data_IF_064201447711
#
_entry.id   IF_064201447711
#
_cell.length_a   1.000
_cell.length_b   1.000
_cell.length_c   1.000
_cell.angle_alpha   90.00
_cell.angle_beta   90.00
_cell.angle_gamma   90.00
#
_symmetry.space_group_name_H-M   'P 1'
#
loop_
_entity.id
_entity.type
_entity.pdbx_description
1 polymer ?
#
# COMPACT_ATOMS: atom_id res chain seq x y z
N UNK A 1 19.66 -1.87 -44.11
CA UNK A 1 18.02 -1.79 -42.90
C UNK A 1 18.69 -1.74 -41.69
N UNK A 2 18.70 -0.49 -41.18
CA UNK A 2 18.98 -0.25 -40.03
C UNK A 2 17.62 0.31 -39.48
N UNK A 3 17.43 -0.63 -38.41
CA UNK A 3 16.12 -0.09 -37.67
C UNK A 3 16.59 0.91 -36.37
N UNK A 4 15.84 1.78 -36.65
CA UNK A 4 15.78 2.54 -35.81
C UNK A 4 16.10 2.21 -34.32
N UNK A 5 16.93 2.79 -33.24
CA UNK A 5 17.14 2.84 -31.76
C UNK A 5 15.34 2.58 -31.11
N UNK A 6 14.45 3.53 -31.77
CA UNK A 6 12.77 3.83 -31.18
C UNK A 6 12.28 2.22 -31.16
N UNK A 7 12.92 1.83 -32.33
CA UNK A 7 11.34 0.38 -32.41
C UNK A 7 12.35 -0.46 -31.72
N UNK A 8 13.56 -1.27 -31.13
CA UNK A 8 14.39 -1.74 -30.78
C UNK A 8 13.83 -1.28 -29.18
N UNK A 9 13.61 -0.15 -28.91
CA UNK A 9 13.10 -0.05 -27.71
C UNK A 9 11.84 -0.22 -27.44
N UNK A 10 10.79 0.02 -28.46
CA UNK A 10 9.57 -0.23 -28.31
C UNK A 10 8.89 -1.60 -27.99
N UNK A 11 9.90 -2.45 -29.23
CA UNK A 11 10.02 -3.89 -29.11
C UNK A 11 10.19 -4.55 -27.61
N UNK A 12 11.25 -4.03 -27.06
CA UNK A 12 11.77 -4.40 -25.96
C UNK A 12 10.84 -3.97 -24.90
N UNK A 13 10.12 -2.85 -24.78
CA UNK A 13 8.77 -2.63 -23.98
C UNK A 13 7.74 -3.33 -24.03
N UNK A 14 7.65 -4.05 -25.45
CA UNK A 14 6.42 -4.36 -25.29
C UNK A 14 6.46 -5.95 -25.24
N UNK A 15 7.85 -6.54 -25.12
CA UNK A 15 7.91 -7.82 -25.10
C UNK A 15 8.11 -8.09 -23.27
N UNK A 16 8.91 -6.80 -22.38
CA UNK A 16 8.46 -6.82 -21.37
C UNK A 16 7.27 -7.21 -20.36
N UNK A 17 6.16 -6.70 -21.26
CA UNK A 17 4.52 -6.29 -20.83
C UNK A 17 4.20 -7.52 -20.87
N UNK A 18 4.68 -8.60 -21.74
CA UNK A 18 3.93 -10.14 -21.65
C UNK A 18 4.28 -10.93 -21.09
N UNK A 19 5.26 -10.66 -20.15
CA UNK A 19 5.67 -12.06 -18.99
C UNK A 19 5.50 -11.35 -18.30
N UNK A 20 5.08 -10.26 -17.97
CA UNK A 20 5.15 -9.51 -16.40
C UNK A 20 3.81 -10.55 -15.40
N UNK A 21 3.76 -11.43 -14.40
CA UNK A 21 3.13 -11.66 -13.53
C UNK A 21 1.63 -11.19 -13.52
N UNK A 22 0.65 -11.08 -13.62
CA UNK A 22 -0.85 -10.79 -12.84
C UNK A 22 -1.17 -10.93 -12.25
N UNK A 23 -1.28 -10.25 -11.26
CA UNK A 23 -1.99 -10.47 -10.09
C UNK A 23 -3.35 -9.87 -9.48
N UNK A 24 -4.23 -10.28 -9.19
CA UNK A 24 -6.03 -9.93 -8.97
C UNK A 24 -5.85 -9.78 -7.27
N UNK A 25 -5.95 -8.79 -7.27
CA UNK A 25 -6.37 -8.36 -4.96
C UNK A 25 -7.73 -7.98 -5.26
N UNK A 26 -8.29 -7.62 -3.67
CA UNK A 26 -8.85 -6.54 -3.76
C UNK A 26 -8.95 -5.66 -2.14
N UNK A 27 -9.69 -4.56 -2.21
CA UNK A 27 -9.34 -3.38 -1.89
C UNK A 27 -10.39 -3.28 -1.00
N UNK A 28 -10.16 -2.98 0.58
CA UNK A 28 -11.66 -2.78 1.39
C UNK A 28 -11.37 -1.17 1.77
N UNK A 29 -12.08 -0.24 1.34
CA UNK A 29 -12.30 1.35 1.40
C UNK A 29 -13.27 1.49 2.83
N UNK A 30 -12.64 0.92 3.98
CA UNK A 30 -13.63 0.74 5.47
C UNK A 30 -13.48 2.13 5.36
N UNK A 31 -14.70 2.47 5.94
CA UNK A 31 -15.42 3.97 6.11
C UNK A 31 -16.15 3.83 7.25
N UNK A 32 -15.76 4.69 8.09
CA UNK A 32 -16.46 5.01 9.80
C UNK A 32 -16.80 6.82 9.93
N UNK A 33 -17.86 7.32 9.36
CA UNK A 33 -18.14 8.45 9.02
C UNK A 33 -17.19 9.32 8.17
N UNK A 34 -16.35 10.07 8.67
CA UNK A 34 -15.82 11.01 7.53
C UNK A 34 -14.40 10.15 7.33
N UNK A 35 -13.99 9.11 7.85
CA UNK A 35 -12.86 8.77 8.13
C UNK A 35 -12.93 7.46 7.45
N UNK A 36 -11.71 7.28 6.83
CA UNK A 36 -11.38 5.84 6.14
C UNK A 36 -10.10 5.45 7.19
N UNK A 37 -10.32 3.78 7.13
CA UNK A 37 -8.89 3.42 7.58
C UNK A 37 -7.80 3.03 6.51
N UNK A 38 -6.85 3.02 6.68
CA UNK A 38 -5.70 3.00 5.96
C UNK A 38 -4.17 2.04 6.81
N UNK A 39 -3.71 1.24 6.19
CA UNK A 39 -2.96 -0.07 7.02
C UNK A 39 -1.61 0.39 6.40
N UNK A 40 -0.46 0.21 7.31
CA UNK A 40 1.10 0.31 6.93
C UNK A 40 1.35 -1.18 6.86
N UNK A 41 1.74 -1.82 5.71
CA UNK A 41 2.61 -2.57 5.05
C UNK A 41 4.16 -2.40 5.68
N UNK A 42 4.88 -2.77 6.28
CA UNK A 42 6.57 -2.58 6.39
C UNK A 42 7.00 -3.81 5.52
N UNK A 43 8.43 -3.54 5.28
CA UNK A 43 9.03 -3.96 4.53
C UNK A 43 9.46 -5.25 4.94
N UNK A 44 8.80 -6.02 5.02
CA UNK A 44 9.00 -7.85 5.53
C UNK A 44 10.34 -8.57 5.24
N UNK A 45 10.94 -8.69 6.50
CA UNK A 45 11.91 -9.30 6.32
C UNK A 45 12.05 -9.35 7.98
N UNK A 46 11.54 -10.79 8.62
CA UNK A 46 11.47 -11.21 9.53
C UNK A 46 11.07 -10.81 10.69
N UNK A 47 10.69 -11.31 11.33
CA UNK A 47 10.04 -11.68 12.89
C UNK A 47 11.38 -11.34 13.65
N UNK A 48 11.64 -10.59 13.62
CA UNK A 48 12.62 -10.32 15.16
C UNK A 48 13.47 -9.40 14.21
N UNK A 49 13.69 -8.68 15.68
CA UNK A 49 14.69 -7.22 16.12
C UNK A 49 14.49 -5.61 15.45
N UNK A 50 13.69 -5.25 15.98
CA UNK A 50 13.68 -3.63 16.59
C UNK A 50 13.98 -2.86 14.42
N UNK A 51 12.94 -1.73 14.90
CA UNK A 51 12.72 -0.24 14.15
C UNK A 51 13.12 -0.62 12.91
N UNK A 52 13.71 -1.59 11.60
CA UNK A 52 14.31 -0.60 10.37
C UNK A 52 13.20 -0.90 9.10
N UNK A 53 12.03 -0.84 9.40
CA UNK A 53 10.82 -0.47 8.48
C UNK A 53 9.48 0.30 8.92
N UNK A 54 10.17 1.23 9.85
CA UNK A 54 9.07 2.27 9.80
C UNK A 54 9.23 3.29 8.83
N UNK A 55 8.13 4.02 8.57
CA UNK A 55 7.73 5.07 7.74
C UNK A 55 8.61 6.03 7.88
N UNK A 56 9.88 6.83 7.71
CA UNK A 56 10.48 7.75 8.44
C UNK A 56 9.42 8.97 8.41
N UNK A 57 8.34 9.04 8.25
CA UNK A 57 7.62 10.25 8.04
C UNK A 57 7.20 9.81 9.77
N UNK A 58 6.76 8.60 10.24
CA UNK A 58 6.03 7.98 11.35
C UNK A 58 7.01 8.47 12.29
N UNK A 59 8.55 8.85 12.25
CA UNK A 59 9.40 9.25 13.71
C UNK A 59 8.74 10.37 14.07
N UNK A 60 8.35 10.64 15.98
CA UNK A 60 7.73 11.69 16.40
C UNK A 60 8.83 12.55 16.08
N UNK A 61 7.91 14.03 16.38
CA UNK A 61 9.23 15.25 15.96
C UNK A 61 10.06 15.18 17.59
N UNK A 62 9.90 14.42 18.25
CA UNK A 62 10.38 13.94 19.82
C UNK A 62 11.98 13.54 19.36
N UNK A 63 11.31 11.83 18.30
CA UNK A 63 12.31 10.72 18.04
C UNK A 63 13.60 11.81 17.08
N UNK A 64 13.17 12.76 16.32
CA UNK A 64 14.25 13.32 15.65
C UNK A 64 14.65 14.60 16.70
N UNK A 65 14.64 14.73 17.14
CA UNK A 65 14.81 15.62 17.70
C UNK A 65 15.86 15.18 18.83
N UNK A 66 15.57 13.94 18.83
CA UNK A 66 16.66 13.35 20.13
C UNK A 66 17.95 12.61 19.34
N UNK A 67 17.16 12.12 18.01
CA UNK A 67 18.65 11.65 17.09
C UNK A 67 19.92 12.52 16.56
N UNK A 68 19.06 14.04 16.45
CA UNK A 68 19.73 15.20 16.46
C UNK A 68 20.10 15.59 17.53
N UNK A 69 20.25 15.62 19.03
CA UNK A 69 20.70 16.13 20.28
C UNK A 69 21.77 15.08 20.30
N UNK A 70 22.09 13.85 20.11
CA UNK A 70 22.56 12.92 19.99
C UNK A 70 24.53 12.54 19.36
N UNK A 71 24.35 13.57 18.68
CA UNK A 71 25.43 13.62 18.06
C UNK A 71 26.05 12.80 16.98
N UNK A 72 25.38 11.83 16.77
CA UNK A 72 25.97 10.45 16.16
C UNK A 72 27.07 11.06 15.03
N UNK A 73 27.84 11.38 14.54
CA UNK A 73 28.78 11.45 13.27
C UNK A 73 27.83 10.32 12.39
N UNK A 74 27.44 10.50 11.43
CA UNK A 74 26.66 9.76 10.14
C UNK A 74 25.55 9.61 10.39
N UNK A 75 23.97 9.94 11.51
CA UNK A 75 22.78 9.58 11.05
C UNK A 75 22.45 10.41 9.89
N UNK A 76 22.23 11.50 9.29
CA UNK A 76 22.14 12.13 8.37
C UNK A 76 22.41 10.88 7.30
N UNK A 77 23.30 10.49 6.72
CA UNK A 77 23.76 9.80 5.59
C UNK A 77 22.67 8.01 6.25
N UNK A 78 22.76 7.85 6.77
CA UNK A 78 21.69 6.36 7.51
C UNK A 78 20.76 7.07 7.50
N UNK A 79 19.87 8.14 8.24
CA UNK A 79 18.81 8.33 7.68
C UNK A 79 18.11 8.34 6.36
N UNK A 80 18.92 9.48 5.19
CA UNK A 80 19.29 8.89 4.11
C UNK A 80 18.96 7.84 3.14
N UNK A 81 19.91 6.98 3.29
CA UNK A 81 19.87 5.80 2.73
C UNK A 81 18.44 4.72 3.42
N UNK A 82 18.01 4.98 4.39
CA UNK A 82 16.96 4.64 5.19
C UNK A 82 15.87 5.00 4.09
N UNK A 83 15.52 6.48 4.17
CA UNK A 83 14.08 6.66 3.17
C UNK A 83 14.49 6.13 1.88
N UNK A 84 15.83 6.50 1.03
CA UNK A 84 15.91 5.93 -0.02
C UNK A 84 15.26 4.23 -0.35
N UNK A 85 15.72 3.61 0.77
CA UNK A 85 15.36 2.11 0.98
C UNK A 85 14.16 1.56 0.47
N UNK A 86 13.00 2.74 1.81
CA UNK A 86 11.77 2.87 1.98
C UNK A 86 10.87 3.22 0.44
N UNK A 87 11.45 4.62 -0.12
CA UNK A 87 10.73 4.90 -0.98
C UNK A 87 10.76 3.91 -2.32
N UNK A 88 12.17 3.53 -2.44
CA UNK A 88 12.55 2.01 -3.70
C UNK A 88 11.22 0.73 -3.07
N UNK A 89 11.36 0.67 -1.99
CA UNK A 89 10.38 -0.64 -1.40
C UNK A 89 8.74 -0.39 -1.53
N UNK A 90 8.34 1.19 -1.40
CA UNK A 90 7.34 1.62 -1.90
C UNK A 90 6.88 1.77 -3.17
N UNK A 91 7.86 2.19 -3.88
CA UNK A 91 7.68 2.07 -5.56
C UNK A 91 7.65 0.64 -6.33
N UNK A 92 8.26 -0.45 -5.44
CA UNK A 92 8.27 -1.96 -5.58
C UNK A 92 7.24 -2.35 -5.16
N UNK A 93 5.78 -1.62 -4.68
CA UNK A 93 4.88 -2.42 -4.02
C UNK A 93 5.17 -3.15 -2.40
N UNK A 94 6.16 -2.76 -1.59
CA UNK A 94 6.57 -4.37 -1.00
C UNK A 94 6.44 -3.27 0.46
N UNK A 95 5.98 -1.99 0.83
CA UNK A 95 6.08 -1.36 1.57
C UNK A 95 5.55 0.09 1.53
N UNK A 96 4.53 0.22 2.13
CA UNK A 96 4.14 1.33 2.15
C UNK A 96 2.22 1.61 2.71
N UNK A 97 1.81 2.55 2.73
CA UNK A 97 0.25 2.77 3.72
C UNK A 97 -0.64 1.95 2.08
N UNK A 98 -1.63 1.33 2.75
CA UNK A 98 -2.73 0.65 1.62
C UNK A 98 -4.23 0.68 2.46
N UNK A 99 -4.83 0.24 1.73
CA UNK A 99 -6.45 -0.15 2.28
C UNK A 99 -5.97 -1.82 2.49
N UNK A 100 -6.42 -1.91 3.37
CA UNK A 100 -6.46 -3.57 3.81
C UNK A 100 -7.01 -4.45 2.76
N UNK A 101 -6.77 -5.59 2.64
CA UNK A 101 -7.29 -6.38 1.40
C UNK A 101 -5.96 -7.16 1.01
N UNK A 102 -6.45 -8.25 0.02
CA UNK A 102 -5.65 -9.05 -0.74
C UNK A 102 -5.60 -9.67 -1.41
N UNK A 103 -4.89 -11.15 -2.16
CA UNK A 103 -4.83 -11.94 -3.42
C UNK A 103 -6.15 -12.48 -3.42
N UNK A 104 -7.06 -12.65 -4.45
CA UNK A 104 -8.17 -13.24 -5.25
C UNK A 104 -7.12 -14.81 -4.74
N UNK A 105 -8.24 -15.75 -4.56
CA UNK A 105 -7.90 -17.12 -4.40
C UNK A 105 -8.31 -17.44 -5.90
N UNK A 106 -8.39 -18.65 -6.34
CA UNK A 106 -9.20 -19.07 -7.40
C UNK A 106 -10.66 -19.84 -6.67
N UNK A 107 -11.21 -19.45 -8.31
CA UNK A 107 -12.76 -19.86 -8.10
C UNK A 107 -13.62 -18.03 -6.86
N UNK A 108 -12.61 -17.60 -6.35
CA UNK A 108 -13.27 -16.26 -5.19
C UNK A 108 -13.87 -15.57 -6.44
N UNK A 109 -15.28 -15.45 -5.66
CA UNK A 109 -15.79 -13.80 -6.12
C UNK A 109 -14.99 -12.66 -5.04
N UNK A 110 -14.95 -11.50 -5.75
CA UNK A 110 -14.25 -10.91 -4.86
C UNK A 110 -14.65 -10.33 -3.87
N UNK A 111 -16.01 -10.33 -3.73
CA UNK A 111 -16.59 -9.64 -2.20
C UNK A 111 -16.26 -11.34 -1.22
N UNK A 112 -15.91 -12.08 -1.35
CA UNK A 112 -15.51 -13.39 -0.88
C UNK A 112 -14.20 -12.99 -0.42
N UNK A 113 -13.53 -13.21 -1.22
CA UNK A 113 -12.17 -12.92 -1.24
C UNK A 113 -11.88 -11.59 -0.03
N UNK A 114 -12.86 -10.59 -0.49
CA UNK A 114 -12.23 -9.08 0.53
C UNK A 114 -12.70 -9.92 1.92
N UNK A 115 -13.70 -10.02 2.21
CA UNK A 115 -14.64 -10.71 3.82
C UNK A 115 -13.62 -11.69 4.28
N UNK A 116 -12.69 -12.37 3.15
CA UNK A 116 -11.53 -13.37 4.05
C UNK A 116 -10.30 -12.58 4.36
N UNK A 117 -10.19 -11.86 3.25
CA UNK A 117 -8.38 -10.86 4.00
C UNK A 117 -8.84 -10.04 4.95
N UNK A 118 -9.94 -9.40 5.21
CA UNK A 118 -10.13 -8.62 6.40
C UNK A 118 -10.56 -9.28 7.66
N UNK A 119 -10.48 -10.82 7.64
CA UNK A 119 -10.71 -11.58 8.70
C UNK A 119 -9.50 -11.90 9.25
N UNK A 120 -8.79 -11.92 7.96
CA UNK A 120 -6.95 -12.89 8.46
C UNK A 120 -6.28 -11.72 8.60
N UNK A 121 -6.54 -10.61 8.29
CA UNK A 121 -5.51 -8.91 8.80
C UNK A 121 -5.69 -8.41 9.59
N UNK A 122 -7.40 -8.45 9.71
CA UNK A 122 -7.70 -7.32 10.58
C UNK A 122 -8.55 -8.00 11.98
N UNK A 123 -8.72 -9.56 12.16
CA UNK A 123 -9.76 -10.25 12.97
C UNK A 123 -10.96 -9.69 13.14
N UNK A 124 -12.01 -9.16 11.94
CA UNK A 124 -13.03 -8.38 11.99
C UNK A 124 -13.91 -8.65 10.81
N UNK A 125 -14.99 -8.37 10.83
CA UNK A 125 -16.12 -8.57 9.80
C UNK A 125 -16.77 -6.88 8.88
N UNK A 126 -17.15 -7.46 8.05
CA UNK A 126 -17.09 -6.04 6.54
C UNK A 126 -18.86 -6.36 6.62
N UNK A 127 -19.27 -5.74 6.51
CA UNK A 127 -20.38 -5.23 5.09
C UNK A 127 -19.82 -4.68 4.08
N UNK A 128 -19.22 -5.44 2.37
CA UNK A 128 -18.90 -4.98 1.22
C UNK A 128 -20.86 -4.02 0.62
N UNK A 129 -20.42 -2.62 0.65
CA UNK A 129 -21.32 -2.24 0.20
C UNK A 129 -21.81 -2.03 -0.80
N UNK A 130 -20.43 -1.29 -1.53
CA UNK A 130 -20.58 -0.56 -2.90
C UNK A 130 -19.17 -0.76 -3.51
N UNK A 131 -19.48 -1.42 -4.93
CA UNK A 131 -18.05 -1.13 -5.77
C UNK A 131 -17.91 0.00 -6.20
N UNK A 132 -16.41 0.02 -5.87
CA UNK A 132 -15.85 1.64 -5.73
C UNK A 132 -15.32 1.82 -7.51
N UNK A 133 -14.38 1.02 -7.73
CA UNK A 133 -13.66 1.49 -9.13
C UNK A 133 -12.50 0.02 -9.07
N UNK A 134 -11.98 -0.02 -10.17
CA UNK A 134 -10.77 -1.21 -10.77
C UNK A 134 -9.85 -0.51 -10.72
N UNK A 135 -8.70 -0.53 -9.92
CA UNK A 135 -7.21 0.12 -10.48
C UNK A 135 -6.34 -1.06 -11.38
N UNK A 136 -5.51 -0.50 -11.96
CA UNK A 136 -4.56 -1.17 -12.62
C UNK A 136 -3.18 -0.81 -12.45
N UNK A 137 -2.41 -1.10 -12.08
CA UNK A 137 -0.72 -0.50 -11.90
C UNK A 137 0.06 -1.49 -12.29
N UNK A 138 1.41 -0.97 -12.76
CA UNK A 138 2.67 -1.90 -13.29
C UNK A 138 3.57 -1.52 -12.08
N UNK A 139 4.04 -2.46 -11.57
CA UNK A 139 4.83 -2.28 -10.37
C UNK A 139 6.29 -3.04 -11.08
N UNK A 140 7.78 -2.96 -11.15
CA UNK A 140 8.35 -3.25 -11.63
C UNK A 140 8.53 -4.86 -12.15
N UNK A 141 7.79 -6.18 -11.06
CA UNK A 141 8.18 -6.71 -11.70
C UNK A 141 6.81 -7.73 -11.39
N UNK A 142 5.61 -7.44 -11.35
CA UNK A 142 4.31 -7.46 -11.68
C UNK A 142 3.27 -6.65 -11.93
N UNK A 143 2.11 -6.86 -12.72
CA UNK A 143 0.89 -6.05 -12.66
C UNK A 143 0.13 -6.68 -12.24
N UNK A 144 -0.89 -5.46 -11.39
CA UNK A 144 -1.93 -5.45 -9.96
C UNK A 144 -3.02 -5.29 -10.98
N UNK A 145 -4.16 -5.60 -10.75
CA UNK A 145 -5.65 -5.70 -10.91
C UNK A 145 -6.02 -5.27 -9.86
N UNK A 146 -6.96 -4.16 -9.08
CA UNK A 146 -6.85 -4.29 -7.50
C UNK A 146 -8.47 -3.57 -7.60
N UNK A 147 -9.70 -4.63 -7.15
CA UNK A 147 -11.08 -4.23 -7.38
C UNK A 147 -11.13 -3.58 -5.88
N UNK A 148 -11.76 -2.46 -5.63
CA UNK A 148 -11.80 -1.73 -4.49
C UNK A 148 -13.52 -1.40 -4.23
N UNK A 149 -13.52 -1.57 -3.20
CA UNK A 149 -15.05 -1.70 -2.58
C UNK A 149 -15.54 -0.73 -1.42
N UNK A 150 -16.16 0.06 -1.59
CA UNK A 150 -16.66 0.71 0.13
C UNK A 150 -17.25 -0.35 0.89
N UNK A 151 -16.85 0.30 1.95
CA UNK A 151 -17.11 -1.26 3.55
C UNK A 151 -17.69 -0.42 4.59
N UNK A 152 -18.24 -0.84 4.98
CA UNK A 152 -18.81 -0.75 6.33
C UNK A 152 -17.99 -1.55 7.61
N UNK A 153 -18.02 -1.50 9.14
CA UNK A 153 -17.15 -2.41 9.89
C UNK A 153 -18.76 -2.89 10.71
N UNK A 154 -18.61 -4.03 10.61
CA UNK A 154 -19.79 -5.38 11.41
C UNK A 154 -19.26 -5.41 12.83
N UNK A 155 -18.30 -4.88 13.35
CA UNK A 155 -17.88 -5.15 14.49
C UNK A 155 -16.70 -3.56 14.84
N UNK A 156 -16.96 -3.30 16.20
CA UNK A 156 -16.17 -2.27 16.52
C UNK A 156 -14.54 -2.65 16.76
N UNK A 157 -14.27 -3.80 17.01
CA UNK A 157 -13.46 -4.96 17.50
C UNK A 157 -12.24 -4.62 15.96
N UNK A 158 -10.93 -4.43 15.86
CA UNK A 158 -10.07 -4.43 15.10
C UNK A 158 -8.63 -4.55 15.54
N UNK A 159 -8.49 -5.87 15.09
CA UNK A 159 -7.05 -6.87 15.68
C UNK A 159 -5.68 -6.42 14.11
N UNK A 160 -4.95 -5.70 14.35
CA UNK A 160 -3.46 -5.74 13.60
C UNK A 160 -2.82 -7.24 12.80
N UNK A 161 -3.08 -8.35 12.43
CA UNK A 161 -2.37 -9.27 12.50
C UNK A 161 -1.18 -9.38 11.57
N UNK A 162 -0.91 -8.55 10.59
CA UNK A 162 0.12 -8.54 9.61
C UNK A 162 0.43 -7.32 9.43
N UNK A 163 -0.09 -5.85 9.65
CA UNK A 163 0.36 -4.88 9.35
C UNK A 163 1.25 -4.06 10.37
N UNK A 164 2.38 -3.03 10.48
CA UNK A 164 2.75 -2.78 11.58
C UNK A 164 2.26 -1.77 12.26
N UNK A 165 0.84 -0.98 11.77
CA UNK A 165 0.16 0.40 11.75
C UNK A 165 -1.28 0.17 11.20
N UNK A 166 -2.15 1.39 11.64
CA UNK A 166 -3.17 1.95 11.28
C UNK A 166 -3.62 3.16 11.39
N UNK A 167 -4.50 3.92 10.71
CA UNK A 167 -5.10 5.23 10.68
C UNK A 167 -6.17 4.86 10.32
N UNK A 168 -6.96 6.37 11.00
CA UNK A 168 -8.09 6.18 10.43
C UNK A 168 -7.83 7.94 9.55
N UNK A 169 -8.07 8.18 8.56
CA UNK A 169 -7.70 9.24 8.03
C UNK A 169 -9.06 9.98 7.66
N UNK A 170 -8.97 11.40 7.73
CA UNK A 170 -10.25 12.36 6.86
C UNK A 170 -9.87 11.85 5.73
N UNK A 171 -10.41 12.40 4.42
CA UNK A 171 -10.61 13.12 3.14
C UNK A 171 -9.42 13.80 2.89
N UNK A 172 -9.51 15.01 3.70
CA UNK A 172 -8.41 16.25 3.54
C UNK A 172 -7.03 15.80 4.40
N UNK A 173 -6.59 14.63 4.79
CA UNK A 173 -5.84 13.85 5.44
C UNK A 173 -5.06 13.05 4.69
N UNK A 174 -5.66 12.53 3.59
CA UNK A 174 -5.30 11.21 3.00
C UNK A 174 -3.83 11.21 2.59
N UNK A 175 -3.64 12.50 1.77
CA UNK A 175 -2.16 13.49 1.14
C UNK A 175 -1.18 13.02 2.73
N UNK A 176 -1.67 13.09 4.30
CA UNK A 176 -0.41 12.76 4.93
C UNK A 176 0.49 11.69 5.14
N UNK A 177 0.02 11.13 4.54
CA UNK A 177 0.90 9.60 4.22
C UNK A 177 1.51 9.04 3.05
N UNK A 178 2.19 8.23 3.10
CA UNK A 178 3.05 7.67 1.73
C UNK A 178 2.15 6.35 1.25
N UNK A 179 1.29 6.87 0.78
CA UNK A 179 0.07 5.80 -0.19
C UNK A 179 1.42 4.81 -0.99
N UNK A 180 1.19 3.33 -1.43
CA UNK A 180 1.35 2.05 -2.31
C UNK A 180 0.70 3.07 -3.57
N UNK A 181 1.93 2.97 -4.47
CA UNK A 181 1.23 3.83 -6.22
C UNK A 181 -0.27 3.25 -7.00
N UNK A 182 -0.88 1.97 -6.23
CA UNK A 182 -2.00 1.82 -6.97
C UNK A 182 -3.17 2.23 -6.30
N UNK A 183 -2.76 2.43 -4.43
CA UNK A 183 -3.95 2.83 -3.63
C UNK A 183 -4.00 4.24 -4.19
N UNK A 184 -3.12 5.23 -4.24
CA UNK A 184 -3.05 6.84 -5.13
C UNK A 184 -3.72 6.84 -6.19
N UNK A 185 -4.05 6.11 -6.58
CA UNK A 185 -4.95 6.13 -7.74
C UNK A 185 -6.97 6.14 -7.44
N UNK A 186 -6.79 5.44 -6.40
CA UNK A 186 -8.19 5.19 -5.37
C UNK A 186 -8.27 6.47 -4.89
N UNK A 187 -7.69 6.93 -4.36
CA UNK A 187 -7.67 7.96 -3.62
C UNK A 187 -8.30 9.49 -4.65
N UNK A 188 -7.45 8.86 -5.86
CA UNK A 188 -7.79 10.14 -7.05
C UNK A 188 -9.46 9.81 -7.14
N UNK A 189 -9.82 8.85 -7.47
CA UNK A 189 -11.42 8.84 -7.68
C UNK A 189 -11.77 8.95 -6.58
N UNK A 190 -11.58 8.44 -5.34
CA UNK A 190 -12.28 9.09 -3.90
C UNK A 190 -12.84 10.62 -3.90
N UNK A 191 -11.43 11.41 -4.41
CA UNK A 191 -11.68 12.86 -4.67
C UNK A 191 -12.10 13.45 -5.48
N UNK A 192 -12.62 12.89 -6.26
CA UNK A 192 -13.24 13.41 -7.72
C UNK A 192 -14.45 13.02 -7.71
N UNK A 193 -15.30 12.10 -6.71
CA UNK A 193 -16.40 11.73 -6.42
C UNK A 193 -16.91 12.65 -4.99
N UNK A 194 -16.18 13.42 -4.50
CA UNK A 194 -16.60 13.99 -3.57
C UNK A 194 -17.16 15.36 -3.62
#
# INVERSE_FOLDING_TARGET
MQYSVEMVRFCVIICKQRDMKRIEVVAAIIRKGDRIFATLRGCGEGKSAGRQGQDPTCLSLVEREQARFEGKAGWEQTCLEGIAGWEQARLEGKAGWEFPGGKMEPGETPKDALKREIREELSTEISVDEFLCTVEHDYPTFHIIMHCYLCSLLTEALHLNEHEAARWLSIEDLDSVKWLPADMQVIEVMKGKA
#
